data_IF_073312731663
#
_entry.id   IF_073312731663
#
_cell.length_a   1.000
_cell.length_b   1.000
_cell.length_c   1.000
_cell.angle_alpha   90.00
_cell.angle_beta   90.00
_cell.angle_gamma   90.00
#
_symmetry.space_group_name_H-M   'P 1'
#
loop_
_entity.id
_entity.type
_entity.pdbx_description
1 polymer ?
#
# COMPACT_ATOMS: atom_id res chain seq x y z
N UNK A 1 0.30 -33.41 -5.31
CA UNK A 1 1.53 -33.18 -4.70
C UNK A 1 2.30 -34.30 -4.22
N UNK A 2 1.17 -35.36 -2.75
CA UNK A 2 2.01 -36.47 -2.00
C UNK A 2 2.06 -37.67 -3.46
N UNK A 3 0.99 -37.79 -4.22
CA UNK A 3 1.40 -39.13 -5.46
C UNK A 3 2.29 -39.34 -5.76
N UNK A 4 2.52 -37.38 -6.27
CA UNK A 4 4.28 -37.43 -7.30
C UNK A 4 5.40 -37.33 -6.18
N UNK A 5 5.53 -36.99 -5.30
CA UNK A 5 6.19 -37.05 -4.52
C UNK A 5 6.84 -38.51 -4.06
N UNK A 6 5.66 -39.47 -3.40
CA UNK A 6 5.64 -41.04 -3.13
C UNK A 6 5.94 -41.64 -4.22
N UNK A 7 5.77 -41.32 -5.53
CA UNK A 7 6.30 -42.01 -6.83
C UNK A 7 8.41 -41.75 -6.96
N UNK A 8 8.68 -40.81 -7.29
CA UNK A 8 10.35 -40.40 -7.48
C UNK A 8 10.65 -40.76 -6.46
N UNK A 9 10.36 -40.22 -4.36
CA UNK A 9 11.50 -39.70 -3.94
C UNK A 9 10.67 -40.73 -2.57
N UNK A 10 10.69 -42.13 -2.81
CA UNK A 10 10.08 -42.94 -1.47
C UNK A 10 10.84 -43.13 -0.33
N UNK A 11 12.30 -42.64 -0.13
CA UNK A 11 13.11 -43.00 0.82
C UNK A 11 13.80 -41.86 1.29
N UNK A 12 13.66 -40.62 0.68
CA UNK A 12 14.82 -39.23 1.01
C UNK A 12 14.31 -38.66 2.09
N UNK A 13 14.94 -38.15 3.12
CA UNK A 13 14.88 -36.91 4.06
C UNK A 13 15.33 -36.01 2.57
N UNK A 14 14.75 -34.81 2.46
CA UNK A 14 15.17 -34.02 1.80
C UNK A 14 15.96 -33.07 3.23
N UNK A 15 17.23 -32.79 2.85
CA UNK A 15 17.81 -31.73 3.33
C UNK A 15 17.78 -30.16 2.50
N UNK A 16 17.55 -29.42 2.22
CA UNK A 16 17.81 -28.42 1.72
C UNK A 16 19.22 -27.57 2.30
N UNK A 17 20.09 -28.16 2.06
CA UNK A 17 21.56 -27.22 2.20
C UNK A 17 21.98 -26.24 1.40
N UNK A 18 20.93 -24.82 1.73
CA UNK A 18 21.37 -23.77 1.14
C UNK A 18 22.96 -23.06 1.46
N UNK A 19 23.85 -23.00 0.29
CA UNK A 19 24.64 -22.53 0.64
C UNK A 19 24.95 -21.13 -0.04
N UNK A 20 24.77 -19.99 0.94
CA UNK A 20 25.06 -18.70 0.86
C UNK A 20 26.25 -18.29 0.51
N UNK A 21 26.29 -17.69 -0.47
CA UNK A 21 28.06 -17.33 -0.78
C UNK A 21 27.98 -15.99 -0.82
N UNK A 22 27.93 -15.22 0.49
CA UNK A 22 27.94 -14.30 0.99
C UNK A 22 29.43 -13.39 0.41
N UNK A 23 28.47 -12.63 -0.54
CA UNK A 23 30.22 -11.82 -1.06
C UNK A 23 31.20 -11.29 0.32
N UNK A 24 32.18 -10.84 0.37
CA UNK A 24 33.24 -10.84 1.57
C UNK A 24 33.03 -9.49 2.35
N UNK A 25 31.74 -9.57 3.41
CA UNK A 25 31.76 -8.47 4.34
C UNK A 25 30.73 -8.46 5.22
N UNK A 26 30.80 -9.63 5.88
CA UNK A 26 30.27 -9.62 7.87
C UNK A 26 30.08 -10.99 7.90
N UNK A 27 31.82 -11.34 8.76
CA UNK A 27 31.23 -12.86 9.28
C UNK A 27 30.70 -12.41 10.56
N UNK A 28 29.92 -13.82 11.08
CA UNK A 28 29.32 -13.79 11.75
C UNK A 28 27.75 -14.00 12.70
N UNK A 29 27.06 -14.43 12.17
CA UNK A 29 25.79 -14.66 12.75
C UNK A 29 25.11 -16.28 12.27
N UNK A 30 25.77 -17.34 13.58
CA UNK A 30 24.95 -18.56 12.73
C UNK A 30 23.58 -18.83 13.49
N UNK A 31 22.76 -18.18 12.40
CA UNK A 31 21.06 -18.83 12.54
C UNK A 31 20.76 -20.31 12.38
N UNK A 32 20.36 -21.05 13.13
CA UNK A 32 19.74 -22.32 12.95
C UNK A 32 18.53 -21.95 12.86
N UNK A 33 18.25 -22.75 11.91
CA UNK A 33 16.54 -23.25 11.58
C UNK A 33 16.52 -24.41 12.29
N UNK A 34 15.82 -24.02 13.63
CA UNK A 34 14.76 -25.02 14.21
C UNK A 34 13.76 -25.74 13.34
N UNK A 35 14.00 -27.42 13.62
CA UNK A 35 12.96 -28.14 13.14
C UNK A 35 12.22 -28.55 14.91
N UNK A 36 11.07 -28.37 14.39
CA UNK A 36 9.95 -28.11 15.61
C UNK A 36 8.35 -29.20 14.91
N UNK A 37 7.93 -30.00 15.86
CA UNK A 37 6.78 -31.08 15.26
C UNK A 37 5.65 -30.41 14.37
N UNK A 38 5.90 -28.89 14.03
CA UNK A 38 4.60 -28.31 13.37
C UNK A 38 5.84 -27.85 12.32
N UNK A 39 6.76 -27.65 12.09
CA UNK A 39 7.84 -27.52 10.61
C UNK A 39 8.79 -26.85 10.89
N UNK A 40 9.48 -25.97 9.96
CA UNK A 40 10.56 -25.27 10.30
C UNK A 40 10.77 -24.27 10.30
N UNK A 41 11.06 -23.56 11.78
CA UNK A 41 10.41 -22.47 12.27
C UNK A 41 11.71 -21.46 12.47
N UNK A 42 11.91 -20.13 12.03
CA UNK A 42 13.18 -19.27 11.84
C UNK A 42 12.77 -18.51 13.13
N UNK A 43 12.92 -17.92 14.04
CA UNK A 43 12.87 -17.24 15.24
C UNK A 43 13.19 -15.31 14.78
N UNK A 44 12.38 -14.20 14.50
CA UNK A 44 12.26 -12.84 14.37
C UNK A 44 13.11 -12.37 13.55
N UNK A 45 12.99 -12.81 12.20
CA UNK A 45 13.43 -12.38 11.16
C UNK A 45 12.02 -12.08 10.35
N UNK A 46 11.73 -10.85 10.11
CA UNK A 46 10.75 -9.99 8.72
C UNK A 46 11.76 -9.66 7.90
N UNK A 47 10.98 -9.83 6.31
CA UNK A 47 11.34 -9.52 4.95
C UNK A 47 12.77 -9.87 4.53
N UNK A 48 13.00 -11.17 5.07
CA UNK A 48 13.95 -11.35 3.91
C UNK A 48 13.48 -12.54 3.14
N UNK A 49 14.61 -12.90 1.71
CA UNK A 49 14.23 -13.54 0.72
C UNK A 49 13.97 -15.21 1.21
N UNK A 50 14.89 -15.89 1.97
CA UNK A 50 14.42 -16.64 2.59
C UNK A 50 13.03 -17.57 3.18
N UNK A 51 12.56 -16.26 3.99
CA UNK A 51 10.94 -16.02 4.31
C UNK A 51 10.15 -16.02 2.87
N UNK A 52 10.68 -14.82 1.87
CA UNK A 52 9.48 -15.29 0.91
C UNK A 52 9.35 -16.39 0.39
N UNK A 53 10.91 -17.46 -0.04
CA UNK A 53 10.99 -18.36 -0.29
C UNK A 53 10.18 -19.56 0.34
N UNK A 54 9.93 -19.39 1.81
CA UNK A 54 9.47 -20.15 2.47
C UNK A 54 7.83 -20.28 2.03
N UNK A 55 7.20 -18.79 2.21
CA UNK A 55 5.80 -18.19 1.62
C UNK A 55 5.83 -19.07 0.69
N UNK A 56 6.53 -19.23 -0.28
CA UNK A 56 6.65 -19.64 -1.73
C UNK A 56 6.24 -20.93 -1.79
N UNK A 57 7.12 -21.94 -0.51
CA UNK A 57 6.94 -23.26 -1.05
C UNK A 57 5.86 -23.81 0.09
N UNK A 58 5.19 -23.08 1.33
CA UNK A 58 4.71 -23.40 2.52
C UNK A 58 3.56 -22.50 2.53
N UNK A 59 3.50 -21.59 2.31
CA UNK A 59 2.20 -20.37 1.94
C UNK A 59 1.21 -20.88 1.57
N UNK A 60 -0.09 -20.44 2.05
CA UNK A 60 -1.06 -20.19 1.49
C UNK A 60 -1.40 -19.16 0.55
N UNK A 61 -2.53 -19.16 -0.96
CA UNK A 61 -2.91 -17.91 -1.06
C UNK A 61 -3.87 -16.79 -0.16
N UNK A 62 -3.70 -16.06 -0.40
CA UNK A 62 -4.48 -15.14 0.12
C UNK A 62 -5.22 -13.91 -0.81
N UNK A 63 -6.46 -13.44 -0.92
CA UNK A 63 -7.11 -12.76 -1.63
C UNK A 63 -6.32 -11.05 -1.21
N UNK A 64 -6.10 -10.62 -2.57
CA UNK A 64 -5.59 -8.82 -2.89
C UNK A 64 -5.95 -8.10 -3.43
N UNK A 65 -6.58 -6.66 -2.44
CA UNK A 65 -7.43 -5.84 -3.43
C UNK A 65 -6.43 -5.33 -4.67
N UNK A 66 -6.38 -4.76 -5.51
CA UNK A 66 -5.90 -4.53 -7.09
C UNK A 66 -6.66 -3.05 -7.24
N UNK A 67 -6.26 -1.82 -7.11
CA UNK A 67 -6.67 -0.42 -8.04
C UNK A 67 -6.28 -0.17 -9.31
N UNK A 68 -7.19 0.45 -9.79
CA UNK A 68 -6.67 0.62 -11.05
C UNK A 68 -6.29 2.20 -10.97
N UNK A 69 -5.68 3.10 -11.00
CA UNK A 69 -5.32 4.72 -11.60
C UNK A 69 -5.44 4.81 -12.77
N UNK A 70 -5.85 6.17 -13.29
CA UNK A 70 -6.14 6.84 -14.64
C UNK A 70 -5.74 7.91 -14.37
N UNK A 71 -4.75 8.73 -15.03
CA UNK A 71 -4.93 10.30 -14.70
C UNK A 71 -5.69 10.74 -16.09
N UNK A 72 -5.56 12.63 -15.97
CA UNK A 72 -6.23 13.12 -17.27
C UNK A 72 -5.88 13.22 -18.38
N UNK A 73 -4.73 12.10 -19.13
CA UNK A 73 -4.59 12.08 -20.35
C UNK A 73 -5.14 10.04 -20.69
N UNK A 74 -5.70 9.52 -19.77
CA UNK A 74 -5.91 8.17 -20.18
C UNK A 74 -4.83 7.16 -19.70
N UNK A 75 -3.46 7.94 -19.64
CA UNK A 75 -2.79 6.87 -18.69
C UNK A 75 -3.11 6.01 -17.73
N UNK A 76 -3.26 4.88 -17.47
CA UNK A 76 -4.07 3.89 -17.13
C UNK A 76 -2.40 2.92 -16.06
N UNK A 77 -2.18 2.75 -14.53
CA UNK A 77 -1.92 2.26 -13.81
C UNK A 77 -1.82 1.18 -12.82
N UNK A 78 -1.75 -0.08 -12.80
CA UNK A 78 -2.65 -0.91 -11.58
C UNK A 78 -1.86 -0.72 -10.55
N UNK A 79 -2.07 -0.95 -9.43
CA UNK A 79 -1.43 -1.00 -8.00
C UNK A 79 -2.16 -1.42 -6.75
N UNK A 80 -1.13 -2.19 -6.05
CA UNK A 80 -2.02 -3.00 -4.91
C UNK A 80 -1.78 -2.20 -3.38
N UNK A 81 -0.78 -0.84 -3.68
CA UNK A 81 -0.34 -0.36 -2.30
C UNK A 81 -1.11 1.37 -1.78
N UNK A 82 -0.47 1.91 -2.76
CA UNK A 82 -0.84 3.74 -2.43
C UNK A 82 -0.74 3.98 -3.30
N UNK A 83 -1.80 5.16 -3.65
CA UNK A 83 -1.40 6.67 -4.39
C UNK A 83 -0.84 7.94 -2.94
N UNK A 84 -0.30 8.24 -3.30
CA UNK A 84 0.06 9.78 -2.34
C UNK A 84 0.57 10.60 -3.61
N UNK A 85 0.21 11.59 -2.95
CA UNK A 85 1.00 13.39 -3.17
C UNK A 85 1.14 14.27 -2.33
N UNK A 86 1.09 15.63 -2.05
CA UNK A 86 1.48 16.57 -1.48
C UNK A 86 2.79 16.41 -0.75
N UNK A 87 2.93 16.67 0.63
CA UNK A 87 4.28 16.08 1.46
C UNK A 87 4.75 15.34 1.24
N UNK A 88 3.92 13.66 0.90
CA UNK A 88 4.64 12.11 1.13
C UNK A 88 4.69 12.03 -0.34
N UNK A 89 4.56 12.21 -1.57
CA UNK A 89 4.97 12.05 -2.83
C UNK A 89 6.11 12.82 -2.47
N UNK A 90 6.28 14.03 -2.48
CA UNK A 90 7.54 15.30 -1.90
C UNK A 90 8.69 14.43 -1.56
N UNK A 91 8.15 13.56 -0.37
CA UNK A 91 9.60 12.72 0.20
C UNK A 91 9.52 11.69 -0.14
N UNK A 92 9.21 10.59 -0.79
CA UNK A 92 9.54 9.68 -1.40
C UNK A 92 10.58 9.94 -2.49
N UNK A 93 9.83 10.82 -3.27
CA UNK A 93 10.65 10.95 -4.45
C UNK A 93 11.98 11.76 -4.06
N UNK A 94 11.97 13.00 -3.21
CA UNK A 94 13.53 13.54 -2.85
C UNK A 94 13.90 12.98 -2.06
N UNK A 95 13.61 11.80 -1.73
CA UNK A 95 14.81 11.19 -0.36
C UNK A 95 15.48 10.05 -1.31
N UNK A 96 15.20 9.76 -2.53
CA UNK A 96 16.10 8.96 -3.36
C UNK A 96 17.53 9.15 -4.05
N UNK A 97 17.74 10.53 -3.27
CA UNK A 97 18.82 11.48 -3.69
C UNK A 97 19.95 10.81 -2.07
N UNK A 98 19.13 10.31 -1.46
CA UNK A 98 19.60 9.78 -0.03
C UNK A 98 19.65 8.29 0.25
N UNK A 99 19.22 7.50 -1.04
CA UNK A 99 19.02 5.80 -1.23
C UNK A 99 20.32 5.35 -0.25
N UNK A 100 22.07 6.06 -0.37
CA UNK A 100 22.55 5.00 0.28
C UNK A 100 22.67 5.37 1.72
N UNK A 101 21.49 5.95 2.67
CA UNK A 101 21.09 5.73 3.95
C UNK A 101 20.18 4.78 4.14
N UNK A 102 19.31 3.87 3.61
CA UNK A 102 18.47 3.22 3.21
C UNK A 102 17.14 3.56 3.88
N UNK A 103 16.30 2.49 4.36
CA UNK A 103 15.20 3.35 5.17
C UNK A 103 15.73 5.00 5.93
N UNK A 104 16.74 4.99 6.12
CA UNK A 104 17.00 6.58 7.17
C UNK A 104 16.74 7.90 6.21
N UNK A 105 16.29 7.29 4.61
CA UNK A 105 16.42 8.36 3.77
C UNK A 105 14.70 9.00 3.92
N UNK A 106 14.16 8.62 4.23
CA UNK A 106 12.59 9.26 4.94
C UNK A 106 13.02 9.84 6.11
N UNK A 107 13.48 9.48 7.43
CA UNK A 107 13.96 10.41 7.83
C UNK A 107 14.64 11.13 7.75
N UNK A 108 15.77 11.37 6.81
CA UNK A 108 17.15 12.52 6.36
C UNK A 108 15.29 13.14 6.15
N UNK A 109 14.50 13.33 4.62
CA UNK A 109 13.66 13.76 4.05
C UNK A 109 12.45 14.57 4.57
N UNK A 110 11.54 13.71 5.62
CA UNK A 110 11.13 14.07 6.49
C UNK A 110 12.01 15.79 7.77
N UNK A 111 13.00 15.36 8.09
CA UNK A 111 13.89 16.44 8.80
C UNK A 111 14.05 17.67 8.17
N UNK A 112 14.33 17.38 6.60
CA UNK A 112 14.67 18.83 6.26
C UNK A 112 13.58 19.15 5.20
N UNK A 113 12.01 18.87 5.63
CA UNK A 113 11.09 19.62 5.23
C UNK A 113 10.26 20.14 6.79
N UNK A 114 11.25 19.62 7.96
CA UNK A 114 10.55 19.89 9.31
C UNK A 114 10.97 21.34 9.11
N UNK A 115 12.35 21.22 8.86
CA UNK A 115 13.13 22.70 8.47
C UNK A 115 12.86 23.76 7.78
N UNK A 116 12.23 23.60 6.95
CA UNK A 116 11.51 24.50 5.85
C UNK A 116 11.96 24.36 4.85
N UNK A 117 13.29 23.24 4.45
CA UNK A 117 13.87 23.02 2.58
C UNK A 117 12.80 22.71 1.32
N UNK A 118 11.38 22.58 2.13
CA UNK A 118 10.54 21.78 0.77
C UNK A 118 9.22 22.75 0.97
N UNK A 119 8.19 22.26 0.45
CA UNK A 119 7.21 22.80 -0.47
C UNK A 119 6.05 22.22 0.75
N UNK A 120 5.31 23.66 1.52
CA UNK A 120 3.95 23.66 2.75
C UNK A 120 2.79 23.11 1.61
N UNK A 121 2.70 24.11 0.59
CA UNK A 121 1.18 24.47 -0.35
C UNK A 121 1.43 23.69 -1.34
N UNK A 122 -0.18 23.02 -0.98
CA UNK A 122 -0.50 21.89 -1.96
C UNK A 122 -2.22 21.81 -2.06
N UNK A 123 -2.71 22.89 -2.72
CA UNK A 123 -4.16 23.66 -3.09
C UNK A 123 -4.81 22.42 -4.38
N UNK A 124 -5.82 22.20 -3.94
CA UNK A 124 -5.92 21.01 -5.00
C UNK A 124 -7.95 20.54 -4.50
N UNK A 125 -8.21 19.38 -5.01
CA UNK A 125 -9.36 18.90 -4.51
C UNK A 125 -9.40 17.37 -4.88
N UNK A 126 -10.48 16.84 -3.23
CA UNK A 126 -10.25 15.56 -3.06
C UNK A 126 -11.89 15.32 -3.97
N UNK A 127 -12.59 14.81 -4.68
CA UNK A 127 -13.99 14.09 -4.50
C UNK A 127 -13.43 12.43 -4.87
N UNK A 128 -14.80 11.95 -3.36
CA UNK A 128 -14.51 10.26 -3.68
C UNK A 128 -15.76 9.91 -3.49
N UNK A 129 -16.03 8.84 -3.62
CA UNK A 129 -17.42 8.13 -3.06
C UNK A 129 -17.45 7.52 -1.46
N UNK A 130 -19.00 8.24 -1.21
CA UNK A 130 -18.88 7.85 0.28
C UNK A 130 -19.07 6.46 0.57
N UNK A 131 -18.69 6.16 1.66
CA UNK A 131 -18.58 4.55 2.45
C UNK A 131 -19.36 4.82 3.38
N UNK A 132 -20.66 3.81 3.89
CA UNK A 132 -20.68 3.80 5.08
C UNK A 132 -20.52 2.60 6.07
N UNK A 133 -19.74 2.19 7.41
CA UNK A 133 -19.62 1.84 8.25
C UNK A 133 -20.03 0.74 8.54
N UNK A 134 -21.54 0.23 8.15
CA UNK A 134 -22.68 -0.43 7.98
C UNK A 134 -22.87 -1.03 7.04
N UNK A 135 -22.06 -0.62 5.51
CA UNK A 135 -22.68 -1.49 4.83
C UNK A 135 -22.10 -2.87 4.26
N UNK A 136 -22.72 -3.53 3.16
CA UNK A 136 -22.35 -4.73 3.12
C UNK A 136 -20.47 -5.07 1.97
N UNK A 137 -19.93 -5.48 2.33
CA UNK A 137 -18.41 -5.67 1.51
C UNK A 137 -18.64 -5.23 0.57
N UNK A 138 -18.01 -5.17 -0.55
CA UNK A 138 -18.37 -5.08 -1.88
C UNK A 138 -18.55 -6.16 -2.47
N UNK A 139 -18.85 -6.48 -3.38
CA UNK A 139 -18.50 -7.95 -4.64
C UNK A 139 -17.62 -8.33 -5.11
N UNK A 140 -16.81 -9.36 -5.04
CA UNK A 140 -15.54 -9.35 -4.98
C UNK A 140 -15.86 -9.47 -6.56
N UNK A 141 -14.65 -9.13 -6.79
CA UNK A 141 -14.19 -8.97 -8.74
C UNK A 141 -14.82 -9.62 -9.57
N UNK A 142 -14.29 -11.06 -8.99
CA UNK A 142 -14.31 -12.45 -9.90
C UNK A 142 -15.66 -13.01 -9.48
N UNK A 143 -16.38 -12.88 -8.79
CA UNK A 143 -17.87 -13.05 -8.41
C UNK A 143 -18.89 -12.06 -9.70
N UNK A 144 -18.00 -10.92 -10.04
CA UNK A 144 -19.20 -10.36 -10.66
C UNK A 144 -18.47 -10.25 -12.33
N UNK A 145 -17.45 -10.77 -12.58
CA UNK A 145 -16.89 -10.89 -13.83
C UNK A 145 -15.93 -12.08 -14.46
N UNK A 146 -16.71 -13.01 -13.62
CA UNK A 146 -15.92 -14.38 -13.71
C UNK A 146 -16.54 -15.06 -14.79
N UNK A 147 -17.80 -14.97 -15.44
CA UNK A 147 -18.43 -15.67 -16.11
C UNK A 147 -17.95 -14.45 -17.44
N UNK A 148 -17.64 -13.73 -17.91
CA UNK A 148 -17.38 -13.18 -18.85
C UNK A 148 -16.21 -13.45 -19.48
N UNK A 149 -15.74 -13.01 -20.59
CA UNK A 149 -14.44 -13.32 -21.67
C UNK A 149 -13.36 -12.26 -20.95
N UNK A 150 -12.51 -13.01 -20.82
CA UNK A 150 -10.72 -12.38 -20.03
C UNK A 150 -10.78 -11.17 -20.81
N UNK A 151 -11.47 -9.50 -19.74
CA UNK A 151 -10.56 -8.77 -20.64
C UNK A 151 -9.35 -8.21 -20.36
N UNK A 152 -8.65 -7.56 -20.86
CA UNK A 152 -7.58 -6.66 -21.34
C UNK A 152 -6.97 -5.99 -19.79
N UNK A 153 -8.52 -5.48 -19.06
CA UNK A 153 -7.87 -4.46 -18.01
C UNK A 153 -9.55 -4.66 -17.24
N UNK A 154 -9.75 -4.38 -15.59
CA UNK A 154 -10.38 -4.34 -15.10
C UNK A 154 -11.50 -2.94 -15.53
N UNK A 155 -12.14 -3.75 -15.06
CA UNK A 155 -13.27 -2.64 -14.94
C UNK A 155 -13.72 -1.31 -14.10
N UNK A 156 -13.97 -0.39 -14.09
CA UNK A 156 -14.06 1.02 -13.28
C UNK A 156 -15.70 0.85 -13.41
N UNK A 157 -16.51 0.42 -12.38
CA UNK A 157 -17.82 0.20 -12.49
C UNK A 157 -18.11 1.77 -11.63
N UNK A 158 -17.53 2.11 -10.44
CA UNK A 158 -17.97 3.21 -9.67
C UNK A 158 -17.29 4.41 -10.23
N UNK A 159 -16.81 4.61 -11.28
CA UNK A 159 -15.95 6.01 -11.98
C UNK A 159 -17.11 6.18 -13.22
N UNK A 160 -17.75 4.89 -13.63
CA UNK A 160 -18.13 4.89 -15.17
C UNK A 160 -19.77 5.45 -14.70
N UNK A 161 -20.27 4.82 -13.60
CA UNK A 161 -21.70 5.31 -13.30
C UNK A 161 -21.58 6.36 -12.92
N UNK A 162 -20.20 7.55 -12.21
CA UNK A 162 -20.03 9.05 -12.06
C UNK A 162 -19.91 9.20 -13.11
N UNK A 163 -19.58 9.35 -14.09
CA UNK A 163 -19.34 9.78 -15.86
C UNK A 163 -21.06 9.72 -16.21
N UNK A 164 -21.72 8.96 -16.09
CA UNK A 164 -23.17 8.75 -16.34
C UNK A 164 -23.72 9.20 -15.58
N UNK A 165 -23.67 10.02 -14.38
CA UNK A 165 -24.16 10.46 -13.72
C UNK A 165 -25.67 9.98 -12.84
N UNK A 166 -25.12 8.92 -12.31
CA UNK A 166 -26.01 7.99 -12.05
C UNK A 166 -26.07 8.32 -10.44
N UNK A 167 -27.66 9.08 -9.81
CA UNK A 167 -27.97 9.36 -8.83
C UNK A 167 -28.17 8.23 -7.44
N UNK A 168 -27.36 7.17 -7.54
CA UNK A 168 -27.29 6.52 -6.46
C UNK A 168 -26.33 6.13 -5.84
N UNK A 169 -25.35 7.06 -6.18
CA UNK A 169 -23.68 6.61 -5.32
C UNK A 169 -23.86 8.28 -5.23
N UNK A 170 -23.71 8.69 -3.73
CA UNK A 170 -23.23 9.82 -2.77
C UNK A 170 -21.95 9.96 -3.12
N UNK A 171 -21.15 11.18 -4.11
CA UNK A 171 -19.94 11.76 -3.97
C UNK A 171 -19.68 13.29 -3.35
N UNK A 172 -18.69 12.71 -2.29
CA UNK A 172 -18.40 13.96 -1.68
C UNK A 172 -17.10 15.01 -2.07
N UNK A 173 -17.44 16.66 -1.93
CA UNK A 173 -15.84 16.85 -2.73
C UNK A 173 -15.24 17.83 -1.36
N UNK A 174 -13.94 17.64 -1.27
CA UNK A 174 -13.53 18.73 -0.24
C UNK A 174 -12.66 19.15 -0.99
N UNK A 175 -12.23 20.22 -0.86
CA UNK A 175 -11.23 21.52 -1.11
C UNK A 175 -10.14 21.40 0.10
N UNK A 176 -9.10 21.42 -0.84
CA UNK A 176 -7.63 21.89 -0.01
C UNK A 176 -8.05 23.38 0.70
N UNK A 177 -6.63 23.30 0.95
CA UNK A 177 -5.23 23.08 0.81
C UNK A 177 -4.83 21.85 1.95
N UNK A 178 -4.33 20.64 1.40
CA UNK A 178 -3.60 19.47 2.11
C UNK A 178 -2.16 19.62 2.35
N UNK A 179 -2.34 19.33 3.83
CA UNK A 179 -0.52 19.12 3.90
C UNK A 179 0.11 17.68 3.28
N UNK A 180 -0.78 16.89 3.58
CA UNK A 180 -0.50 15.40 2.99
C UNK A 180 -1.56 14.52 2.77
N UNK A 181 -1.29 14.10 1.97
CA UNK A 181 -2.27 13.09 1.13
C UNK A 181 -1.57 11.55 1.41
N UNK A 182 -2.00 10.83 2.13
CA UNK A 182 -1.66 9.12 1.65
C UNK A 182 -2.95 8.37 0.85
N UNK A 183 -2.74 7.25 0.50
CA UNK A 183 -3.79 6.73 0.16
C UNK A 183 -3.61 5.02 0.14
N UNK A 184 -4.14 4.27 0.78
CA UNK A 184 -3.58 3.50 0.82
C UNK A 184 -4.86 2.05 0.73
N UNK A 185 -3.81 1.18 0.02
CA UNK A 185 -5.37 -0.20 -0.13
C UNK A 185 -4.83 -1.18 0.90
N UNK A 186 -3.77 -0.90 1.75
CA UNK A 186 -3.10 -2.19 2.69
C UNK A 186 -2.90 -1.21 3.74
N UNK A 187 -3.05 -2.03 5.22
CA UNK A 187 -3.06 -1.06 6.39
C UNK A 187 -1.55 -0.37 6.21
N UNK A 188 -0.43 -1.10 5.95
CA UNK A 188 0.97 -0.30 5.82
C UNK A 188 1.68 -0.28 5.03
N UNK A 189 2.25 1.28 4.62
CA UNK A 189 3.13 1.15 3.97
C UNK A 189 4.24 0.92 3.83
N UNK A 190 4.90 0.67 4.58
CA UNK A 190 6.01 -0.03 4.81
C UNK A 190 6.22 -1.40 6.57
N UNK A 191 7.25 -1.56 6.99
CA UNK A 191 7.39 -2.47 7.92
C UNK A 191 6.81 -1.70 9.40
N UNK A 192 7.30 -0.24 9.09
CA UNK A 192 7.29 0.76 10.53
C UNK A 192 6.29 1.35 9.98
N UNK A 193 5.48 1.17 8.99
CA UNK A 193 4.60 2.96 8.83
C UNK A 193 2.87 1.88 8.90
N UNK A 194 2.26 2.14 9.89
CA UNK A 194 1.13 1.71 10.01
C UNK A 194 0.19 2.79 9.48
N UNK A 195 -0.05 3.41 8.39
CA UNK A 195 -0.64 4.49 8.13
C UNK A 195 -2.21 3.95 8.13
N UNK A 196 -2.83 3.21 7.61
CA UNK A 196 -4.57 2.76 7.69
C UNK A 196 -4.72 1.61 8.42
N UNK A 197 -4.33 1.78 10.05
CA UNK A 197 -5.03 0.32 10.70
C UNK A 197 -6.09 -0.26 10.21
N UNK A 198 -7.29 0.68 9.82
CA UNK A 198 -8.61 -0.55 9.93
C UNK A 198 -8.45 -1.16 8.34
N UNK A 199 -7.61 -0.70 8.14
CA UNK A 199 -7.70 -1.60 6.02
C UNK A 199 -7.50 -3.28 5.83
N UNK A 200 -8.43 -3.78 5.88
CA UNK A 200 -8.30 -5.14 5.41
C UNK A 200 -7.66 -5.20 3.97
N UNK A 201 -6.63 -6.21 3.74
CA UNK A 201 -6.18 -6.96 2.75
C UNK A 201 -6.89 -7.08 1.52
N UNK A 202 -8.10 -7.28 1.55
CA UNK A 202 -9.27 -7.64 0.31
C UNK A 202 -10.48 -7.19 0.95
N UNK A 203 -11.36 -6.09 1.34
CA UNK A 203 -12.08 -5.10 2.07
C UNK A 203 -13.02 -4.72 1.00
N UNK A 204 -12.03 -4.41 -0.33
CA UNK A 204 -12.66 -3.80 -1.02
C UNK A 204 -12.59 -1.93 -1.22
N UNK A 205 -11.92 -1.32 -0.13
CA UNK A 205 -11.61 -0.26 -0.02
C UNK A 205 -9.97 -0.02 0.03
N UNK A 206 -10.39 1.53 -0.28
CA UNK A 206 -8.92 2.22 -0.14
C UNK A 206 -9.33 3.35 1.19
N UNK A 207 -8.25 3.39 1.62
CA UNK A 207 -8.28 4.71 3.28
C UNK A 207 -7.15 5.92 2.75
N UNK A 208 -8.03 7.19 2.64
CA UNK A 208 -7.52 8.00 2.35
C UNK A 208 -7.05 8.78 3.83
N UNK A 209 -5.77 9.24 3.77
CA UNK A 209 -5.06 9.79 5.21
C UNK A 209 -5.01 10.64 4.06
N UNK A 210 -5.90 11.68 5.34
CA UNK A 210 -5.43 14.05 5.34
C UNK A 210 -4.98 14.14 6.14
N UNK A 211 -4.27 15.28 5.98
CA UNK A 211 -4.12 16.64 6.90
C UNK A 211 -4.06 17.86 6.29
N UNK A 212 -5.06 18.27 6.63
CA UNK A 212 -5.56 19.53 5.91
C UNK A 212 -4.86 20.64 6.50
N UNK A 213 -4.72 21.74 5.65
CA UNK A 213 -3.71 23.22 5.84
C UNK A 213 -2.92 23.46 5.52
N UNK A 214 -2.27 24.57 5.37
CA UNK A 214 -1.09 24.96 4.60
C UNK A 214 0.19 24.54 5.42
N UNK A 215 0.24 24.76 6.66
CA UNK A 215 1.03 24.32 7.47
C UNK A 215 1.04 23.35 8.66
N UNK A 216 2.18 22.91 8.90
CA UNK A 216 2.35 22.19 10.18
C UNK A 216 3.40 22.42 10.84
N UNK A 217 2.85 22.41 12.40
CA UNK A 217 3.97 22.86 13.70
C UNK A 217 5.25 21.84 13.66
N UNK A 218 6.36 22.01 13.68
CA UNK A 218 7.40 21.03 13.41
C UNK A 218 7.35 20.03 14.65
N UNK A 219 7.06 20.59 15.35
CA UNK A 219 6.86 19.45 16.65
C UNK A 219 5.26 18.72 16.41
N UNK A 220 4.20 19.36 16.46
CA UNK A 220 3.29 18.62 15.57
C UNK A 220 3.81 17.65 14.62
N UNK A 221 4.13 18.00 13.70
CA UNK A 221 4.96 16.95 11.78
C UNK A 221 6.14 15.73 12.89
N UNK A 222 6.90 15.79 13.61
CA UNK A 222 7.57 15.62 14.21
C UNK A 222 6.64 14.21 15.21
N UNK A 223 5.49 14.42 16.15
CA UNK A 223 4.57 13.63 17.07
C UNK A 223 3.86 13.30 15.65
N UNK A 224 3.68 13.49 14.71
CA UNK A 224 2.66 12.90 13.71
C UNK A 224 3.85 11.56 13.25
N UNK A 225 4.81 11.93 12.64
CA UNK A 225 5.55 11.16 12.41
C UNK A 225 5.83 9.66 13.34
N UNK A 226 6.29 10.44 14.82
CA UNK A 226 6.44 9.47 15.79
C UNK A 226 5.03 8.29 15.81
N UNK A 227 4.33 9.39 15.73
CA UNK A 227 2.81 8.18 16.16
C UNK A 227 2.34 6.92 14.61
N UNK A 228 3.19 6.81 13.63
CA UNK A 228 2.88 6.19 12.20
C UNK A 228 3.44 4.59 13.11
N UNK A 229 4.13 4.65 13.08
CA UNK A 229 4.65 2.96 13.63
C UNK A 229 3.54 2.01 14.52
N UNK A 230 2.91 3.04 15.68
CA UNK A 230 1.94 2.43 16.70
C UNK A 230 0.34 2.85 15.97
N UNK A 231 -0.05 3.17 14.78
CA UNK A 231 -0.89 4.07 14.07
C UNK A 231 -1.90 4.84 15.15
N UNK A 232 -0.88 5.96 16.05
CA UNK A 232 -1.43 7.10 16.76
C UNK A 232 -1.84 8.25 16.55
N UNK A 233 -0.69 8.59 15.04
CA UNK A 233 -0.84 9.47 14.10
C UNK A 233 -2.05 9.92 13.49
N UNK A 234 -3.29 8.95 14.14
CA UNK A 234 -5.05 9.38 13.75
C UNK A 234 -5.51 9.99 15.01
N UNK A 235 -5.31 9.65 16.07
CA UNK A 235 -5.42 10.10 17.23
C UNK A 235 -5.29 12.27 17.47
N UNK A 236 -4.48 13.13 16.09
CA UNK A 236 -3.95 14.17 15.82
C UNK A 236 -5.15 14.30 15.50
N UNK A 237 -5.81 15.74 15.90
CA UNK A 237 -6.77 16.59 15.53
C UNK A 237 -7.49 16.95 13.77
N UNK A 238 -6.12 16.91 13.23
CA UNK A 238 -6.24 17.34 11.78
C UNK A 238 -5.83 16.49 10.90
N UNK A 239 -6.13 15.27 11.22
CA UNK A 239 -5.80 13.77 10.60
C UNK A 239 -7.30 12.95 10.64
N UNK A 240 -7.66 13.35 9.28
CA UNK A 240 -8.40 12.28 8.60
C UNK A 240 -7.74 11.43 7.92
N UNK A 241 -8.79 10.07 8.50
CA UNK A 241 -9.31 9.17 7.31
C UNK A 241 -10.48 8.72 7.10
N UNK A 242 -10.88 8.12 5.73
CA UNK A 242 -11.65 8.05 4.81
C UNK A 242 -11.50 6.94 4.22
N UNK A 243 -12.59 5.78 4.46
CA UNK A 243 -12.57 4.78 3.46
C UNK A 243 -13.35 5.38 2.25
N UNK A 244 -13.18 4.68 1.30
CA UNK A 244 -13.97 4.88 -0.08
C UNK A 244 -13.50 3.67 -1.13
N UNK A 245 -14.58 4.10 -2.01
CA UNK A 245 -13.89 2.83 -3.09
C UNK A 245 -13.39 3.48 -4.53
N UNK A 246 -13.62 4.41 -4.67
CA UNK A 246 -12.68 5.27 -5.63
C UNK A 246 -13.35 6.77 -5.50
N UNK A 247 -12.01 7.26 -5.91
CA UNK A 247 -11.60 8.97 -5.64
C UNK A 247 -11.45 9.08 -7.16
N UNK A 248 -11.03 10.66 -7.21
CA UNK A 248 -10.44 11.12 -7.77
C UNK A 248 -9.60 12.53 -7.08
N UNK A 249 -8.04 12.30 -7.11
CA UNK A 249 -7.60 13.83 -6.87
C UNK A 249 -7.17 14.75 -7.72
N UNK A 250 -6.60 15.85 -7.27
CA UNK A 250 -6.40 16.93 -8.66
C UNK A 250 -5.54 17.84 -7.76
N UNK A 251 -4.65 18.35 -8.36
CA UNK A 251 -3.33 18.82 -7.42
C UNK A 251 -3.94 19.98 -8.12
N UNK A 252 -4.01 21.53 -7.74
CA UNK A 252 -4.50 22.71 -8.40
C UNK A 252 -2.55 23.04 -9.00
N UNK A 253 -1.76 22.89 -8.53
CA UNK A 253 -0.28 22.87 -9.16
C UNK A 253 -0.14 21.93 -10.00
N UNK A 254 0.85 22.43 -11.20
CA UNK A 254 0.85 21.26 -12.29
C UNK A 254 1.86 20.44 -11.97
N UNK A 255 2.67 20.98 -11.09
CA UNK A 255 4.30 20.51 -10.86
C UNK A 255 4.27 19.94 -9.45
N UNK A 256 3.17 19.43 -9.18
CA UNK A 256 3.26 19.17 -7.45
C UNK A 256 3.46 16.95 -7.73
N UNK A 257 3.91 16.63 -7.48
CA UNK A 257 4.66 15.05 -7.49
C UNK A 257 3.17 14.23 -6.67
N UNK A 258 2.89 13.29 -7.89
CA UNK A 258 2.02 11.54 -7.28
C UNK A 258 2.93 10.81 -7.86
N UNK A 259 2.89 9.76 -6.75
CA UNK A 259 2.91 8.45 -7.12
C UNK A 259 2.03 6.85 -6.40
N UNK A 260 2.15 6.50 -7.28
CA UNK A 260 1.28 5.24 -7.51
C UNK A 260 2.61 4.15 -6.75
N UNK A 261 1.95 3.74 -6.37
CA UNK A 261 3.20 2.36 -5.34
C UNK A 261 4.97 2.61 -5.28
N UNK A 262 4.84 4.09 -5.09
CA UNK A 262 6.10 4.63 -4.79
C UNK A 262 6.77 5.15 -6.43
N UNK A 263 5.73 4.74 -7.38
CA UNK A 263 6.43 5.07 -8.84
C UNK A 263 5.95 6.39 -9.29
N UNK A 264 6.47 7.58 -9.90
CA UNK A 264 6.23 8.48 -10.00
C UNK A 264 4.68 8.49 -11.12
N UNK A 265 3.90 8.74 -11.28
CA UNK A 265 2.88 8.79 -11.75
C UNK A 265 1.97 10.42 -12.29
N UNK A 266 2.08 10.48 -13.52
CA UNK A 266 1.46 12.01 -14.30
C UNK A 266 0.50 12.50 -13.53
N UNK A 267 0.35 13.75 -12.66
CA UNK A 267 -0.74 14.32 -12.22
C UNK A 267 -1.81 15.60 -13.46
N UNK A 268 -1.89 16.23 -13.47
CA UNK A 268 -2.06 17.13 -11.96
C UNK A 268 -3.68 16.34 -11.49
N UNK A 269 -4.71 15.15 -12.06
CA UNK A 269 -5.73 14.74 -12.30
C UNK A 269 -5.63 13.29 -12.37
N UNK A 270 -5.43 12.46 -11.14
CA UNK A 270 -5.48 11.13 -10.92
C UNK A 270 -6.91 10.78 -10.46
N UNK A 271 -7.29 9.48 -11.20
CA UNK A 271 -8.61 8.64 -10.44
C UNK A 271 -8.27 7.12 -10.26
N UNK A 272 -8.90 7.18 -9.08
CA UNK A 272 -8.91 5.76 -8.27
C UNK A 272 -9.62 4.56 -8.17
N UNK A 273 -9.96 3.30 -8.36
CA UNK A 273 -11.01 2.88 -8.03
C UNK A 273 -10.43 0.95 -7.67
N UNK A 274 -10.94 0.82 -6.62
CA UNK A 274 -10.30 -0.68 -5.82
C UNK A 274 -11.70 -1.51 -6.57
N UNK A 275 -10.86 -2.91 -6.89
CA UNK A 275 -11.28 -3.65 -7.23
C UNK A 275 -11.11 -5.21 -6.39
N UNK A 276 -12.37 -5.43 -5.38
CA UNK A 276 -12.21 -6.18 -4.40
C UNK A 276 -11.71 -7.86 -5.12
N UNK A 277 -10.56 -8.19 -4.28
CA UNK A 277 -10.35 -9.69 -4.34
C UNK A 277 -9.70 -9.96 -5.82
N UNK A 278 -8.95 -8.85 -6.52
CA UNK A 278 -8.95 -8.80 -8.08
C UNK A 278 -7.12 -9.99 -7.48
N UNK A 279 -6.42 -9.74 -7.43
CA UNK A 279 -5.16 -10.16 -6.82
C UNK A 279 -5.20 -11.21 -6.21
N UNK A 280 -4.10 -11.61 -6.10
CA UNK A 280 -3.56 -13.06 -5.24
C UNK A 280 -2.14 -12.85 -4.62
N UNK A 281 -2.36 -13.27 -3.61
CA UNK A 281 -0.92 -13.16 -2.53
C UNK A 281 -0.21 -14.13 -1.87
N UNK A 282 1.02 -14.98 -2.29
CA UNK A 282 1.28 -16.05 -1.11
C UNK A 282 1.82 -15.26 0.07
N UNK A 283 1.20 -15.65 1.69
CA UNK A 283 1.47 -15.66 2.57
C UNK A 283 1.56 -16.51 3.58
N UNK A 284 2.00 -16.69 4.70
CA UNK A 284 2.44 -17.19 6.12
C UNK A 284 0.86 -17.99 6.38
N UNK A 285 0.64 -18.91 6.98
CA UNK A 285 -0.53 -19.61 7.46
C UNK A 285 -0.25 -18.43 8.50
N UNK A 286 -1.58 -17.37 8.93
CA UNK A 286 -1.42 -16.73 10.02
C UNK A 286 -1.83 -17.88 11.33
N UNK A 287 -1.80 -17.07 12.49
CA UNK A 287 -1.29 -18.01 13.80
C UNK A 287 -3.03 -18.22 14.09
N UNK A 288 -3.55 -19.64 13.96
CA UNK A 288 -5.21 -19.95 14.30
C UNK A 288 -5.34 -19.29 15.84
#
# INVERSE_FOLDING_TARGET
MEAYLGKFWPQGSVSVSCRVYASQRRADEHKRLQLTSKGIELPGERFEAINAAYSLAKGHTQELDLFTATNGDGKVMHGFLSLEWAFIADMDIKSERYRYFGDMRFLIASTLQIFGFGQTDFPGRLRYLVSKEDEPLPTKYHDTFGGKETTAKPTCICLDKEKEGEKSEEWKELDGPFYMFWSMNVSHAAADAHIAPPAGISDGYFYLMLVSGESFSRMGLASLMMGIEEGTHLDAERVQLIRTRAFTVRASNADDLMCVDGELFPGPEVKIEVHRALGRVLCLPGKK
#
